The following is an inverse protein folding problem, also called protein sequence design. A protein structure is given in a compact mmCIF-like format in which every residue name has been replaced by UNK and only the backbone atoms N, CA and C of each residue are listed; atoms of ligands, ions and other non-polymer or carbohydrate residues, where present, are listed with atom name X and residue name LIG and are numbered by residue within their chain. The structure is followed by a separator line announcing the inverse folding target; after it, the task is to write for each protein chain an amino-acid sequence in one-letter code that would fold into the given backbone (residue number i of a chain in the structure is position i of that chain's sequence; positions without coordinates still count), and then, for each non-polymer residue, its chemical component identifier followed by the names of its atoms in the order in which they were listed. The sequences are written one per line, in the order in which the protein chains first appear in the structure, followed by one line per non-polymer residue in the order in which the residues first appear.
data_IF_312919683231
#
_entry.id   IF_312919683231
#
_cell.length_a   1.000
_cell.length_b   1.000
_cell.length_c   1.000
_cell.angle_alpha   90.00
_cell.angle_beta   90.00
_cell.angle_gamma   90.00
#
_symmetry.space_group_name_H-M   'P 1'
#
loop_
_entity.id
_entity.type
_entity.pdbx_description
1 polymer ?
#
# COMPACT_ATOMS: atom_id res chain seq x y z
N UNK A 1 -8.97 -10.23 15.05
CA UNK A 1 -7.79 -10.59 13.98
C UNK A 1 -7.41 -9.79 13.44
N UNK A 2 -6.36 -9.62 13.15
CA UNK A 2 -5.35 -8.81 11.97
C UNK A 2 -5.90 -9.56 10.62
N UNK A 3 -6.45 -9.07 9.70
CA UNK A 3 -6.60 -9.52 8.43
C UNK A 3 -5.22 -10.18 7.68
N UNK A 4 -5.20 -11.60 7.46
CA UNK A 4 -4.05 -12.01 6.88
C UNK A 4 -3.56 -11.78 5.31
N UNK A 5 -2.15 -11.29 5.00
CA UNK A 5 -1.52 -10.99 4.37
C UNK A 5 -1.09 -12.21 3.30
N UNK A 6 -1.78 -12.16 1.82
CA UNK A 6 -1.52 -13.14 0.88
C UNK A 6 -0.69 -13.17 -0.39
N UNK A 7 0.48 -12.85 -0.31
CA UNK A 7 1.63 -12.72 -1.45
C UNK A 7 0.81 -13.51 -2.65
N UNK A 8 1.10 -13.05 -3.77
CA UNK A 8 1.18 -11.72 -4.29
C UNK A 8 -0.02 -10.79 -3.93
N UNK A 9 0.39 -9.59 -3.43
CA UNK A 9 -0.69 -8.54 -3.63
C UNK A 9 -0.45 -7.16 -4.35
N UNK A 10 -1.50 -6.53 -4.36
CA UNK A 10 -1.90 -5.23 -4.70
C UNK A 10 -2.11 -4.23 -4.07
N UNK A 11 -1.70 -3.47 -3.33
CA UNK A 11 -2.18 -2.28 -2.99
C UNK A 11 -2.56 -0.97 -3.58
N UNK A 12 -3.52 -0.64 -4.12
CA UNK A 12 -4.11 0.77 -5.53
C UNK A 12 -4.20 2.03 -4.23
N UNK A 13 -3.65 2.35 -3.91
CA UNK A 13 -3.78 3.97 -3.34
C UNK A 13 -4.47 5.02 -4.32
N UNK A 14 -5.09 5.30 -3.40
CA UNK A 14 -6.44 6.55 -4.63
C UNK A 14 -5.74 8.01 -4.57
N UNK A 15 -4.97 8.32 -2.98
CA UNK A 15 -4.54 9.11 -2.98
C UNK A 15 -5.61 10.81 -3.12
N UNK A 16 -5.41 11.82 -3.47
CA UNK A 16 -6.35 12.83 -3.82
C UNK A 16 -7.10 13.23 -4.78
N UNK A 17 -6.67 11.43 -6.01
CA UNK A 17 -7.47 12.35 -7.01
C UNK A 17 -9.04 12.18 -7.56
N UNK A 18 -9.52 13.26 -7.82
CA UNK A 18 -11.01 12.85 -8.34
C UNK A 18 -11.79 11.96 -8.89
N UNK A 19 -11.05 11.46 -9.67
CA UNK A 19 -11.43 10.05 -10.63
C UNK A 19 -11.56 9.02 -9.67
N UNK A 20 -11.32 9.00 -7.84
CA UNK A 20 -11.03 8.14 -6.99
C UNK A 20 -11.45 9.03 -5.53
N UNK A 21 -12.40 9.73 -5.87
CA UNK A 21 -13.26 10.68 -4.39
C UNK A 21 -14.82 10.37 -4.67
N UNK A 22 -15.87 10.41 -3.79
CA UNK A 22 -17.09 9.81 -3.33
C UNK A 22 -17.59 9.16 -3.94
N UNK A 23 -18.59 9.19 -4.53
CA UNK A 23 -19.27 7.35 -5.28
C UNK A 23 -18.00 7.54 -6.37
N UNK A 24 -16.95 7.89 -7.15
CA UNK A 24 -16.03 7.13 -7.68
C UNK A 24 -15.06 6.56 -6.81
N UNK A 25 -14.88 6.97 -5.42
CA UNK A 25 -14.06 5.87 -4.93
C UNK A 25 -14.94 4.44 -4.80
N UNK A 26 -15.88 4.44 -4.53
CA UNK A 26 -16.76 3.11 -4.35
C UNK A 26 -16.69 2.74 -5.48
N UNK A 27 -17.31 2.86 -6.48
CA UNK A 27 -17.11 2.38 -8.06
C UNK A 27 -15.66 1.66 -8.33
N UNK A 28 -14.80 2.53 -7.91
CA UNK A 28 -13.19 2.12 -8.31
C UNK A 28 -12.82 0.88 -7.24
N UNK A 29 -13.59 0.78 -6.64
CA UNK A 29 -12.87 -0.53 -5.22
C UNK A 29 -14.12 -1.55 -5.66
N UNK A 30 -15.10 -1.27 -6.14
CA UNK A 30 -16.02 -2.41 -6.44
C UNK A 30 -15.73 -3.08 -7.60
N UNK A 31 -14.58 -2.58 -8.62
CA UNK A 31 -13.96 -2.72 -10.08
C UNK A 31 -12.43 -3.75 -9.33
N UNK A 32 -12.36 -3.23 -8.43
CA UNK A 32 -10.73 -3.92 -7.86
C UNK A 32 -11.48 -5.26 -7.05
N UNK A 33 -12.37 -4.74 -6.05
CA UNK A 33 -13.28 -6.31 -5.73
C UNK A 33 -13.15 -7.30 -6.52
N UNK A 34 -13.99 -6.84 -8.53
CA UNK A 34 -14.32 -7.91 -8.92
C UNK A 34 -13.31 -8.46 -9.66
N UNK A 35 -12.03 -7.69 -10.00
CA UNK A 35 -10.67 -8.35 -10.34
C UNK A 35 -10.03 -8.81 -9.40
N UNK A 36 -10.17 -9.03 -8.04
CA UNK A 36 -9.43 -9.68 -6.93
C UNK A 36 -10.27 -11.24 -7.15
N UNK A 37 -11.52 -11.24 -6.81
CA UNK A 37 -12.30 -12.21 -6.48
C UNK A 37 -12.68 -13.46 -8.10
N UNK A 38 -12.35 -12.47 -9.50
CA UNK A 38 -11.65 -13.20 -10.24
C UNK A 38 -10.33 -13.69 -10.66
N UNK A 39 -9.20 -13.31 -10.35
CA UNK A 39 -7.85 -13.41 -10.10
C UNK A 39 -7.42 -14.40 -8.66
N UNK A 40 -8.28 -14.48 -7.55
CA UNK A 40 -7.58 -14.74 -6.10
C UNK A 40 -6.36 -13.93 -5.74
N UNK A 41 -6.29 -13.04 -6.47
CA UNK A 41 -5.46 -12.25 -5.70
C UNK A 41 -5.65 -10.93 -4.52
N UNK A 42 -4.43 -11.13 -4.16
CA UNK A 42 -4.75 -9.73 -3.00
C UNK A 42 -5.16 -8.68 -3.52
N UNK A 43 -6.09 -7.59 -3.63
CA UNK A 43 -6.01 -6.29 -3.78
C UNK A 43 -6.66 -5.62 -2.47
N UNK A 44 -5.76 -4.91 -2.74
CA UNK A 44 -6.45 -3.39 -1.01
C UNK A 44 -6.59 -2.14 -2.20
N UNK A 45 -7.32 -1.56 -1.04
CA UNK A 45 -7.54 -0.36 -1.83
C UNK A 45 -7.54 1.21 -0.61
N UNK A 46 -6.77 2.19 -0.70
CA UNK A 46 -6.66 3.38 0.31
C UNK A 46 -7.29 4.51 0.18
N UNK A 47 -8.53 4.37 -0.15
CA UNK A 47 -9.47 5.92 -0.10
C UNK A 47 -9.05 6.67 0.56
N UNK A 48 -9.46 8.19 0.27
CA UNK A 48 -9.59 9.01 1.14
C UNK A 48 -10.07 8.81 2.07
N UNK A 49 -10.05 9.73 3.71
CA UNK A 49 -10.68 9.38 5.23
C UNK A 49 -11.86 9.74 5.14
N UNK A 50 -12.45 10.62 4.51
CA UNK A 50 -13.52 11.11 4.05
C UNK A 50 -14.57 9.58 3.20
N UNK A 51 -13.93 8.78 2.73
CA UNK A 51 -14.18 7.73 1.09
C UNK A 51 -14.62 6.69 2.40
N UNK A 52 -13.79 6.05 3.72
CA UNK A 52 -13.65 4.61 3.97
C UNK A 52 -14.37 3.74 4.37
N UNK A 53 -15.35 4.75 5.14
CA UNK A 53 -16.69 4.20 5.52
C UNK A 53 -17.45 3.16 4.35
N UNK A 54 -17.58 4.45 3.22
CA UNK A 54 -17.84 3.92 2.40
C UNK A 54 -17.56 2.91 1.10
N UNK A 55 -16.41 2.80 1.25
CA UNK A 55 -15.99 1.98 0.45
C UNK A 55 -15.80 0.87 1.56
N UNK A 56 -15.45 0.51 2.69
CA UNK A 56 -15.79 -0.45 3.25
C UNK A 56 -16.82 -1.22 3.33
N UNK A 57 -18.00 -0.35 3.60
CA UNK A 57 -19.62 -0.90 3.45
C UNK A 57 -20.01 -1.74 1.97
N UNK A 58 -19.16 -1.25 1.05
CA UNK A 58 -19.42 -1.56 -0.42
C UNK A 58 -18.75 -2.52 -1.31
N UNK A 59 -17.30 -3.40 -0.20
CA UNK A 59 -16.73 -4.15 -0.75
C UNK A 59 -16.06 -5.02 0.37
N UNK A 60 -15.78 -6.38 0.09
CA UNK A 60 -14.95 -6.93 0.76
C UNK A 60 -13.58 -7.20 0.79
N UNK A 61 -13.20 -6.56 0.10
CA UNK A 61 -11.40 -6.70 0.01
C UNK A 61 -11.00 -5.39 1.01
N UNK A 62 -9.82 -5.90 1.52
CA UNK A 62 -9.43 -5.10 2.30
C UNK A 62 -9.43 -3.34 2.25
N UNK A 63 -10.00 -2.38 3.00
CA UNK A 63 -9.68 -1.46 3.19
C UNK A 63 -9.01 -0.79 3.97
N UNK A 64 -7.60 0.52 3.17
CA UNK A 64 -6.73 0.99 4.34
C UNK A 64 -6.98 2.29 4.23
N UNK A 65 -6.55 2.82 5.43
CA UNK A 65 -6.45 4.03 5.50
C UNK A 65 -5.10 4.95 4.59
N UNK A 66 -4.74 6.42 4.27
CA UNK A 66 -3.87 6.82 3.71
C UNK A 66 -2.99 7.05 4.67
N UNK A 67 -3.29 7.14 5.83
CA UNK A 67 -2.66 7.84 7.54
C UNK A 67 -3.25 7.54 8.56
N UNK A 68 -2.25 7.49 9.85
CA UNK A 68 -3.08 7.75 11.33
C UNK A 68 -1.86 8.66 11.92
N UNK A 69 -2.64 9.61 12.73
CA UNK A 69 -1.57 10.54 13.39
C UNK A 69 -1.29 9.83 14.61
N UNK A 70 0.15 9.72 15.36
CA UNK A 70 0.53 9.44 16.80
C UNK A 70 -0.42 10.15 17.76
N UNK A 71 -1.58 9.99 17.48
CA UNK A 71 -2.62 11.01 19.07
C UNK A 71 -3.27 9.47 19.36
N UNK A 72 -4.09 10.34 20.86
CA UNK A 72 -5.11 9.57 21.60
C UNK A 72 -6.09 10.58 21.35
N UNK A 73 -7.40 9.60 21.98
CA UNK A 73 -8.74 10.47 21.62
C UNK A 73 -8.76 11.91 22.61
N UNK A 74 -9.31 12.47 22.07
CA UNK A 74 -8.95 14.14 23.09
C UNK A 74 -9.18 15.36 22.24
N UNK A 75 -8.39 15.93 22.51
CA UNK A 75 -7.88 17.31 21.70
C UNK A 75 -7.52 17.06 20.64
N UNK A 76 -7.50 16.86 19.54
CA UNK A 76 -6.86 17.33 18.93
C UNK A 76 -7.29 17.22 17.29
N UNK A 77 -8.35 18.05 17.10
CA UNK A 77 -8.88 18.88 16.11
C UNK A 77 -7.85 18.87 14.36
N UNK A 78 -8.63 18.03 13.39
CA UNK A 78 -7.74 17.71 12.18
C UNK A 78 -6.53 16.78 12.09
N UNK A 79 -6.60 15.96 13.16
CA UNK A 79 -5.96 14.80 13.20
C UNK A 79 -6.62 13.69 12.63
N UNK A 80 -5.67 12.73 12.16
CA UNK A 80 -6.33 11.03 12.33
C UNK A 80 -6.39 10.22 13.27
N UNK A 81 -7.55 9.96 13.75
CA UNK A 81 -7.31 8.60 15.11
C UNK A 81 -7.36 7.31 14.54
N UNK A 82 -6.58 7.03 15.07
CA UNK A 82 -6.38 5.13 14.66
C UNK A 82 -7.48 4.57 14.77
N UNK A 83 -8.52 4.92 15.89
CA UNK A 83 -10.01 4.32 16.41
C UNK A 83 -11.26 4.36 15.30
N UNK A 84 -11.01 5.94 14.80
CA UNK A 84 -11.72 6.18 13.83
C UNK A 84 -11.98 5.52 12.43
N UNK A 85 -10.60 5.56 11.93
CA UNK A 85 -10.28 5.13 11.22
C UNK A 85 -10.79 3.53 11.14
N UNK A 86 -10.55 2.62 12.19
CA UNK A 86 -10.51 1.32 12.13
C UNK A 86 -12.34 1.22 12.39
N UNK A 87 -13.19 2.12 12.96
CA UNK A 87 -14.65 2.52 13.31
C UNK A 87 -14.49 2.24 11.75
N UNK A 88 -14.85 2.92 11.31
CA UNK A 88 -14.81 3.55 9.78
C UNK A 88 -14.78 2.06 8.71
N UNK A 89 -13.99 1.03 9.24
CA UNK A 89 -13.96 0.12 8.50
C UNK A 89 -12.62 -0.44 7.88
N UNK A 90 -11.41 0.53 8.26
CA UNK A 90 -10.27 0.13 7.70
C UNK A 90 -9.44 -1.28 8.15
N UNK A 91 -8.70 -1.58 7.78
CA UNK A 91 -8.52 -3.06 8.22
C UNK A 91 -6.48 -2.73 8.24
N UNK A 92 -6.25 -1.73 8.01
CA UNK A 92 -4.76 -0.98 7.69
C UNK A 92 -4.49 0.16 7.69
N UNK A 93 -3.42 0.80 7.64
CA UNK A 93 -3.25 2.32 7.11
C UNK A 93 -1.58 2.25 6.14
N UNK A 94 -1.52 2.83 5.20
CA UNK A 94 -0.18 3.85 4.75
C UNK A 94 0.72 4.16 6.01
N UNK A 95 1.87 4.62 6.19
CA UNK A 95 2.53 5.18 7.22
C UNK A 95 3.87 6.19 5.93
N UNK A 96 3.83 6.93 6.31
CA UNK A 96 5.28 7.84 6.16
C UNK A 96 5.33 7.78 4.28
N UNK A 97 4.50 8.09 3.39
CA UNK A 97 4.04 8.12 2.06
C UNK A 97 5.01 9.36 1.93
N UNK A 98 5.76 9.47 0.75
CA UNK A 98 6.83 10.54 0.19
C UNK A 98 5.71 12.06 0.31
N UNK A 99 4.33 11.95 -0.22
CA UNK A 99 3.58 12.98 -0.45
C UNK A 99 3.48 13.39 1.31
N UNK A 100 2.95 12.68 2.76
CA UNK A 100 3.32 12.83 3.52
C UNK A 100 4.71 12.16 4.71
N UNK A 101 5.63 12.92 4.65
CA UNK A 101 6.77 12.12 5.21
C UNK A 101 6.46 12.46 7.16
N UNK A 102 6.79 11.76 8.04
CA UNK A 102 6.69 12.13 9.51
C UNK A 102 8.26 11.59 9.93
N UNK A 103 8.16 12.29 11.06
CA UNK A 103 9.66 11.59 12.35
C UNK A 103 9.30 10.52 12.60
N UNK A 104 10.73 9.57 12.49
CA UNK A 104 11.06 8.03 13.07
C UNK A 104 10.29 8.25 14.09
N UNK A 105 10.02 9.07 15.37
CA UNK A 105 9.61 9.14 16.72
C UNK A 105 8.34 8.78 16.29
N UNK A 106 7.56 9.65 15.15
CA UNK A 106 6.08 9.23 14.74
C UNK A 106 5.77 8.13 13.89
N UNK A 107 6.77 7.59 13.46
CA UNK A 107 6.67 6.00 12.58
C UNK A 107 6.51 5.46 13.80
N UNK A 108 7.48 5.01 14.89
CA UNK A 108 6.94 4.06 15.49
C UNK A 108 6.37 3.94 16.53
N UNK A 109 5.64 4.87 17.00
CA UNK A 109 4.55 5.37 17.85
C UNK A 109 2.79 5.24 17.00
N UNK A 110 2.76 5.34 15.68
CA UNK A 110 1.99 5.04 14.49
C UNK A 110 2.06 3.48 14.72
N UNK A 111 2.97 2.39 13.94
CA UNK A 111 3.42 1.55 13.70
C UNK A 111 2.43 0.86 15.45
N UNK A 112 3.19 1.02 16.47
CA UNK A 112 2.71 0.78 18.12
C UNK A 112 1.18 0.75 18.26
N UNK A 113 0.54 1.97 17.81
CA UNK A 113 -1.22 2.11 17.47
C UNK A 113 -1.75 1.55 16.33
N UNK A 114 -1.05 1.32 15.07
CA UNK A 114 -1.45 0.79 14.29
C UNK A 114 -1.45 -1.27 14.72
N UNK A 115 -1.07 -1.79 15.47
CA UNK A 115 -1.26 -3.08 16.16
C UNK A 115 -1.70 -3.21 17.45
N UNK A 116 -1.94 -1.83 18.30
CA UNK A 116 -3.20 -1.87 18.62
C UNK A 116 -4.24 -2.23 19.13
N UNK A 117 -4.50 -1.45 17.66
CA UNK A 117 -5.79 -1.96 17.34
C UNK A 117 -6.06 -2.34 15.27
N UNK A 118 -5.44 -3.62 15.42
CA UNK A 118 -5.30 -4.46 15.12
C UNK A 118 -5.52 -4.25 13.35
N UNK A 119 -4.92 -2.98 12.82
CA UNK A 119 -4.39 -2.41 11.57
C UNK A 119 -3.60 -3.06 11.12
N UNK A 120 -3.13 -3.36 9.70
CA UNK A 120 -1.79 -3.88 9.25
C UNK A 120 -1.17 -2.67 8.77
N UNK A 121 0.22 -2.19 9.45
CA UNK A 121 1.06 -1.07 8.94
C UNK A 121 1.36 -1.31 7.83
N UNK A 122 1.59 -0.19 6.43
CA UNK A 122 2.32 -0.76 5.38
C UNK A 122 2.64 0.97 5.35
N UNK A 123 4.84 0.71 5.58
CA UNK A 123 5.65 1.79 5.88
C UNK A 123 6.14 1.92 4.60
N UNK A 124 5.75 3.53 3.99
CA UNK A 124 6.80 3.89 2.53
C UNK A 124 7.88 4.21 3.23
N UNK A 125 9.08 4.06 2.37
CA UNK A 125 10.56 4.08 2.51
C UNK A 125 10.87 4.34 1.27
N UNK A 126 12.12 5.45 1.12
CA UNK A 126 12.81 6.03 0.01
C UNK A 126 13.65 5.24 -0.36
N UNK A 127 14.57 4.19 0.33
CA UNK A 127 15.99 3.78 0.02
C UNK A 127 16.44 2.75 0.23
N UNK A 128 17.33 1.98 0.35
CA UNK A 128 17.67 0.62 1.03
C UNK A 128 17.82 0.84 2.29
N UNK A 129 18.92 1.82 3.10
CA UNK A 129 19.00 1.96 4.18
C UNK A 129 18.21 2.38 4.94
N UNK A 130 17.08 3.36 4.37
CA UNK A 130 16.10 3.53 5.33
C UNK A 130 15.05 2.79 5.46
N UNK A 131 15.11 1.77 4.52
CA UNK A 131 14.48 0.67 4.65
C UNK A 131 14.54 -0.68 5.52
N UNK A 132 15.86 -0.65 5.78
CA UNK A 132 16.78 -1.55 6.93
C UNK A 132 16.28 -1.21 7.98
N UNK A 133 16.61 0.21 8.15
CA UNK A 133 16.23 1.05 9.53
C UNK A 133 14.93 1.20 10.17
N UNK A 134 14.17 0.97 9.12
CA UNK A 134 12.33 0.90 9.44
C UNK A 134 11.92 -0.45 10.04
N UNK A 135 12.74 -1.45 9.02
CA UNK A 135 12.95 -2.82 9.70
C UNK A 135 12.68 -3.44 11.06
N UNK A 136 13.15 -2.61 12.09
CA UNK A 136 13.75 -2.67 13.29
C UNK A 136 12.27 -2.37 14.14
N UNK A 137 11.48 -1.40 12.87
CA UNK A 137 10.09 -0.77 13.86
C UNK A 137 9.43 -2.17 13.96
N UNK A 138 9.11 -3.75 13.37
CA UNK A 138 8.59 -4.36 12.74
C UNK A 138 7.32 -4.09 12.08
N UNK A 139 7.51 -3.02 10.96
CA UNK A 139 5.85 -3.08 10.39
C UNK A 139 5.63 -4.37 9.66
N UNK A 140 4.69 -4.72 9.34
CA UNK A 140 3.77 -5.64 8.42
C UNK A 140 4.05 -5.28 6.57
N UNK A 141 3.89 -4.52 6.44
CA UNK A 141 5.01 -4.26 5.27
C UNK A 141 5.34 -3.07 5.14
N UNK A 142 6.66 -3.34 4.35
CA UNK A 142 7.50 -2.03 3.71
C UNK A 142 7.54 -2.32 1.98
N UNK A 143 7.22 -1.14 2.22
CA UNK A 143 6.88 -0.83 0.08
C UNK A 143 8.10 0.43 0.32
N UNK A 144 8.82 -0.28 -0.60
CA UNK A 144 9.91 1.29 -1.64
C UNK A 144 9.55 1.97 -2.52
N UNK A 145 9.70 3.31 -2.37
CA UNK A 145 8.83 4.54 -3.01
C UNK A 145 10.31 5.38 -3.35
N UNK A 146 11.76 5.59 -4.07
CA UNK A 146 12.30 5.78 -4.62
C UNK A 146 11.30 7.10 -4.72
N UNK A 147 11.46 8.68 -4.19
CA UNK A 147 10.53 9.54 -4.38
C UNK A 147 11.15 10.64 -5.98
N UNK A 148 11.93 10.18 -6.54
CA UNK A 148 12.33 10.37 -7.63
C UNK A 148 11.51 10.11 -8.90
N UNK A 149 10.67 8.61 -8.82
CA UNK A 149 10.56 7.50 -9.62
C UNK A 149 8.95 7.85 -9.64
N UNK A 150 7.90 8.20 -8.18
CA UNK A 150 7.08 8.63 -8.06
C UNK A 150 6.79 9.23 -9.54
N UNK A 151 5.33 9.12 -9.86
CA UNK A 151 4.43 9.48 -11.07
C UNK A 151 5.30 9.56 -12.08
N UNK A 152 6.44 9.44 -12.51
CA UNK A 152 6.68 9.12 -13.93
C UNK A 152 6.57 8.61 -14.42
N UNK A 153 5.89 7.33 -14.56
CA UNK A 153 5.27 6.12 -14.91
C UNK A 153 6.88 5.24 -15.68
N UNK A 154 7.82 5.57 -14.87
CA UNK A 154 9.49 4.74 -14.98
C UNK A 154 9.50 3.80 -13.92
N UNK A 155 9.35 2.67 -13.46
CA UNK A 155 8.87 1.49 -12.76
C UNK A 155 10.45 1.41 -12.19
N UNK A 156 10.31 1.28 -10.55
CA UNK A 156 11.40 1.59 -10.15
C UNK A 156 12.52 -0.42 -9.97
N UNK A 157 11.61 -1.31 -10.14
CA UNK A 157 12.08 -2.46 -10.77
C UNK A 157 12.86 -2.58 -12.03
N UNK A 158 12.18 -1.94 -12.59
CA UNK A 158 13.14 -1.46 -14.25
C UNK A 158 13.93 -0.46 -14.04
N UNK A 159 14.11 1.17 -13.51
CA UNK A 159 14.85 1.75 -13.38
C UNK A 159 16.59 1.75 -12.40
N UNK A 160 15.90 0.73 -11.59
CA UNK A 160 16.53 1.16 -10.32
C UNK A 160 16.69 -0.85 -9.39
N UNK A 161 16.74 -1.67 -10.69
CA UNK A 161 16.72 -2.99 -9.75
C UNK A 161 18.11 -3.24 -8.73
N UNK A 162 18.69 -2.45 -8.86
CA UNK A 162 19.44 -2.86 -7.11
C UNK A 162 19.04 -2.07 -5.91
N UNK A 163 18.21 -1.11 -6.46
CA UNK A 163 17.52 -0.43 -5.19
C UNK A 163 16.30 -1.54 -4.63
N UNK A 164 15.83 -2.38 -5.34
CA UNK A 164 15.08 -3.10 -4.87
C UNK A 164 15.12 -4.59 -3.86
N UNK A 165 16.49 -5.20 -4.83
CA UNK A 165 16.94 -5.98 -4.28
C UNK A 165 18.03 -5.64 -2.88
N UNK A 166 18.61 -4.81 -3.54
CA UNK A 166 19.54 -4.57 -2.05
C UNK A 166 18.48 -3.82 -0.72
N UNK A 167 16.77 -3.56 -1.28
CA UNK A 167 16.40 -3.14 0.32
C UNK A 167 15.58 -4.65 0.62
N UNK A 168 15.43 -5.64 -0.27
CA UNK A 168 15.20 -7.08 0.50
C UNK A 168 16.33 -7.55 1.29
N UNK A 169 17.47 -7.30 0.29
CA UNK A 169 18.90 -7.94 1.42
C UNK A 169 18.66 -7.49 2.60
N UNK A 170 18.94 -6.11 3.02
CA UNK A 170 19.16 -5.24 3.75
C UNK A 170 17.98 -5.81 5.17
N UNK A 171 16.58 -5.69 4.48
CA UNK A 171 15.76 -5.93 5.07
C UNK A 171 15.36 -7.33 5.56
N UNK A 172 15.68 -8.24 4.87
CA UNK A 172 15.55 -9.93 5.87
C UNK A 172 16.64 -9.92 6.54
N UNK A 173 17.70 -9.19 7.19
CA UNK A 173 18.84 -8.92 8.20
C UNK A 173 18.69 -8.73 9.10
N UNK A 174 17.21 -7.73 8.99
CA UNK A 174 16.70 -7.18 10.27
C UNK A 174 15.12 -7.91 11.08
N UNK A 175 14.28 -8.10 9.97
CA UNK A 175 12.69 -8.80 9.70
C UNK A 175 12.56 -9.76 8.41
N UNK A 176 12.54 -10.99 9.01
CA UNK A 176 12.48 -12.12 7.79
C UNK A 176 11.28 -12.19 7.66
N UNK A 177 10.18 -11.46 8.57
CA UNK A 177 8.56 -12.01 7.73
C UNK A 177 8.18 -10.56 7.44
N UNK A 178 8.78 -9.81 7.42
CA UNK A 178 8.14 -8.25 6.42
C UNK A 178 7.68 -8.57 5.48
N UNK A 179 6.53 -7.89 4.77
CA UNK A 179 5.88 -8.08 3.47
C UNK A 179 6.97 -6.90 2.77
N UNK A 180 7.40 -6.97 1.32
CA UNK A 180 8.11 -6.04 0.75
C UNK A 180 7.58 -5.78 -0.67
N UNK A 181 7.22 -4.56 -0.54
CA UNK A 181 6.05 -3.58 -2.27
C UNK A 181 7.45 -3.01 -3.10
N UNK A 182 7.39 -3.14 -4.06
CA UNK A 182 7.64 -2.02 -4.58
C UNK A 182 6.54 -1.10 -5.22
N UNK A 183 7.01 -0.03 -4.88
CA UNK A 183 5.70 1.30 -4.61
C UNK A 183 6.05 2.41 -5.61
N UNK A 184 7.17 2.33 -6.61
CA UNK A 184 7.04 3.82 -7.18
C UNK A 184 7.35 3.24 -9.30
N UNK A 185 6.44 3.66 -9.85
CA UNK A 185 6.35 3.98 -11.37
C UNK A 185 5.86 2.83 -11.74
N UNK A 186 5.25 2.02 -10.66
CA UNK A 186 4.37 0.59 -11.94
C UNK A 186 3.15 1.35 -12.54
N UNK A 187 3.23 0.68 -13.91
CA UNK A 187 2.17 1.52 -14.74
C UNK A 187 1.52 0.40 -15.63
N UNK A 188 2.56 -0.71 -15.84
CA UNK A 188 1.82 -1.98 -16.62
C UNK A 188 2.34 -3.69 -15.50
N UNK A 189 1.47 -4.23 -16.05
CA UNK A 189 1.60 -5.61 -15.83
C UNK A 189 3.25 -6.64 -15.94
N UNK A 190 4.07 -5.68 -16.96
CA UNK A 190 5.00 -6.16 -17.13
C UNK A 190 6.21 -5.81 -16.17
N UNK A 191 5.97 -4.47 -15.07
CA UNK A 191 6.59 -3.77 -14.03
C UNK A 191 6.13 -4.73 -12.77
N UNK A 192 4.88 -5.07 -12.57
CA UNK A 192 4.22 -6.08 -11.60
C UNK A 192 5.36 -7.68 -11.96
N UNK A 193 5.64 -8.00 -12.95
CA UNK A 193 6.18 -9.43 -13.21
C UNK A 193 7.89 -8.74 -12.84
N UNK A 194 8.12 -8.01 -13.11
CA UNK A 194 9.80 -7.85 -12.88
C UNK A 194 9.88 -7.25 -11.43
N UNK A 195 8.92 -6.64 -10.89
CA UNK A 195 8.83 -6.66 -9.41
C UNK A 195 9.07 -7.66 -8.69
N UNK A 196 8.12 -8.94 -9.03
CA UNK A 196 7.78 -10.05 -8.43
C UNK A 196 9.46 -10.60 -8.62
N UNK A 197 10.01 -10.45 -9.81
CA UNK A 197 10.98 -11.70 -10.00
C UNK A 197 12.47 -11.20 -9.42
N UNK A 198 12.43 -9.89 -8.85
CA UNK A 198 13.30 -9.43 -8.05
C UNK A 198 12.80 -9.59 -6.86
N UNK A 199 12.12 -10.14 -6.16
CA UNK A 199 11.79 -11.41 -4.78
C UNK A 199 10.56 -10.05 -4.36
N UNK A 200 9.81 -9.20 -4.57
CA UNK A 200 9.26 -8.68 -3.70
C UNK A 200 7.91 -9.31 -3.87
N UNK A 201 6.97 -9.01 -2.81
CA UNK A 201 5.93 -10.22 -2.33
C UNK A 201 4.34 -9.15 -3.74
N UNK A 202 4.43 -8.04 -4.47
CA UNK A 202 3.38 -7.25 -4.64
C UNK A 202 4.13 -6.10 -5.05
N UNK A 203 3.27 -4.89 -5.38
CA UNK A 203 3.33 -3.61 -5.88
C UNK A 203 1.97 -2.70 -4.80
N UNK A 204 2.77 -1.61 -4.62
CA UNK A 204 1.75 -0.27 -4.17
C UNK A 204 1.88 0.51 -5.47
N UNK A 205 1.09 0.57 -5.82
CA UNK A 205 0.13 1.54 -6.92
C UNK A 205 -1.12 2.84 -6.79
N UNK A 206 -0.66 3.72 -7.83
CA UNK A 206 -1.78 4.98 -7.56
C UNK A 206 -2.14 5.35 -9.15
N UNK A 207 -1.53 6.33 -10.06
CA UNK A 207 -2.13 6.74 -11.08
C UNK A 207 -2.24 5.89 -11.95
N UNK A 208 -1.48 5.10 -12.58
CA UNK A 208 -1.74 3.52 -13.10
C UNK A 208 -3.21 2.56 -13.48
N UNK A 209 -3.72 2.67 -12.31
CA UNK A 209 -4.88 2.53 -11.78
C UNK A 209 -6.15 3.27 -11.78
N UNK A 210 -5.96 4.37 -10.84
CA UNK A 210 -7.18 5.67 -10.46
C UNK A 210 -7.29 6.38 -11.68
N UNK A 211 -6.13 6.49 -12.89
CA UNK A 211 -6.10 6.97 -14.07
C UNK A 211 -6.85 6.47 -15.05
N UNK A 212 -6.74 5.06 -15.17
CA UNK A 212 -6.83 4.51 -16.20
C UNK A 212 -8.57 4.78 -17.25
N UNK A 213 -8.33 4.58 -18.00
CA UNK A 213 -9.86 4.45 -18.74
C UNK A 213 -10.47 3.49 -18.55
N UNK A 214 -10.17 2.47 -18.34
CA UNK A 214 -10.80 0.76 -17.90
C UNK A 214 -10.02 0.77 -16.79
N UNK A 215 -10.38 0.56 -15.26
CA UNK A 215 -9.59 -0.04 -14.24
C UNK A 215 -9.52 -1.18 -13.73
N UNK A 216 -10.75 -1.59 -13.73
CA UNK A 216 -10.77 -2.89 -13.73
C UNK A 216 -9.92 -3.58 -14.92
N UNK A 217 -9.97 -3.69 -16.10
CA UNK A 217 -8.87 -3.50 -17.22
C UNK A 217 -7.32 -4.04 -16.39
N UNK A 218 -7.04 -3.10 -16.10
CA UNK A 218 -5.82 -2.77 -15.66
C UNK A 218 -5.39 -3.53 -14.45
N UNK A 219 -6.63 -3.33 -13.50
CA UNK A 219 -6.28 -4.55 -11.87
C UNK A 219 -6.30 -5.62 -12.20
N UNK A 220 -7.07 -6.49 -13.66
CA UNK A 220 -6.89 -7.69 -14.03
C UNK A 220 -5.73 -8.25 -14.76
N UNK A 221 -4.74 -7.82 -15.55
CA UNK A 221 -3.28 -7.43 -16.01
C UNK A 221 -2.60 -7.41 -14.92
N UNK A 222 -2.48 -6.63 -13.82
CA UNK A 222 -1.65 -6.34 -12.75
C UNK A 222 -1.72 -7.65 -12.16
N UNK A 223 -2.82 -8.26 -11.53
CA UNK A 223 -3.12 -9.37 -11.30
C UNK A 223 -2.81 -10.80 -11.70
N UNK A 224 -2.95 -10.45 -13.21
CA UNK A 224 -2.44 -11.95 -14.09
C UNK A 224 -0.93 -11.52 -14.05
N UNK A 225 -0.49 -10.79 -14.17
CA UNK A 225 1.03 -10.80 -14.29
C UNK A 225 1.49 -11.12 -12.82
N UNK A 226 0.56 -10.80 -11.78
CA UNK A 226 1.69 -11.20 -10.55
C UNK A 226 1.25 -12.42 -9.98
N UNK A 227 0.20 -13.46 -10.44
CA UNK A 227 0.20 -14.83 -10.84
C UNK A 227 0.82 -15.77 -11.58
N UNK A 228 1.29 -15.19 -12.43
CA UNK A 228 2.42 -15.61 -13.71
C UNK A 228 3.83 -15.36 -13.17
N UNK A 229 4.29 -14.41 -11.85
CA UNK A 229 5.58 -14.64 -11.31
C UNK A 229 5.32 -14.62 -9.99
N UNK A 230 4.56 -15.58 -9.71
CA UNK A 230 4.76 -15.65 -7.76
C UNK A 230 5.37 -17.01 -7.71
N UNK A 231 6.62 -17.10 -7.93
CA UNK A 231 7.37 -18.15 -7.51
C UNK A 231 7.16 -18.76 -6.31
#
# INVERSE_FOLDING_TARGET
MKARLQPPLIIVNFKTYLEATGKKAVELAIQAEKASKETGVYIAVAPQFTDIRAVAQAVDIPVYSQHIDPIKPGSSTGHVLAEAVKEAGAVGTLINHAERQIKLADIDSVICLARQHSLISCLCTNNPTTSASAAYLCPDIISIEPPELIGTGVAVSKAQPEAVTNTIKKVRKVNDEAVILCGAGISHGEDVAVALNLGTHGVLVASAIVRAKNPYTMLREFANSALANCG
#
